data_IF_888302211399
#
_entry.id   IF_888302211399
#
_cell.length_a   1.000
_cell.length_b   1.000
_cell.length_c   1.000
_cell.angle_alpha   90.00
_cell.angle_beta   90.00
_cell.angle_gamma   90.00
#
_symmetry.space_group_name_H-M   'P 1'
#
loop_
_entity.id
_entity.type
_entity.pdbx_description
1 polymer ?
#
# COMPACT_ATOMS: atom_id res chain seq x y z
N UNK A 1 -3.36 3.80 19.76
CA UNK A 1 -4.87 4.02 21.10
C UNK A 1 -3.99 4.24 22.18
N UNK A 2 -4.94 5.46 23.19
CA UNK A 2 -4.56 5.63 24.61
C UNK A 2 -6.26 5.85 25.06
N UNK A 3 -6.16 4.94 26.22
CA UNK A 3 -7.13 5.51 27.12
C UNK A 3 -6.84 6.69 27.53
N UNK A 4 -8.01 7.32 27.54
CA UNK A 4 -7.95 8.93 27.79
C UNK A 4 -8.72 9.22 29.22
N UNK A 5 -9.86 8.44 29.68
CA UNK A 5 -10.43 8.48 30.77
C UNK A 5 -10.75 6.94 30.95
N UNK A 6 -10.57 6.60 32.32
CA UNK A 6 -11.48 5.34 32.96
C UNK A 6 -11.46 5.64 34.29
N UNK A 7 -13.15 5.47 34.33
CA UNK A 7 -13.60 5.31 35.86
C UNK A 7 -14.46 4.02 35.82
N UNK A 8 -15.06 3.62 37.20
CA UNK A 8 -16.18 2.56 36.75
C UNK A 8 -17.34 2.60 35.94
N UNK A 9 -17.46 3.80 35.71
CA UNK A 9 -18.87 3.98 34.74
C UNK A 9 -18.98 4.81 33.32
N UNK A 10 -17.18 5.01 33.08
CA UNK A 10 -17.14 5.38 31.48
C UNK A 10 -15.35 5.02 31.64
N UNK A 11 -15.31 4.87 30.23
CA UNK A 11 -14.29 4.25 29.53
C UNK A 11 -14.24 4.91 28.07
N UNK A 12 -12.88 6.24 28.04
CA UNK A 12 -12.70 6.97 26.50
C UNK A 12 -11.37 6.26 25.97
N UNK A 13 -11.72 5.81 24.71
CA UNK A 13 -10.52 5.47 24.47
C UNK A 13 -10.21 6.52 22.64
N UNK A 14 -8.98 7.02 22.85
CA UNK A 14 -9.01 7.85 21.61
C UNK A 14 -7.68 7.51 20.54
N UNK A 15 -7.72 7.31 19.62
CA UNK A 15 -6.94 6.55 18.66
C UNK A 15 -6.66 8.46 17.43
N UNK A 16 -5.72 9.02 17.76
CA UNK A 16 -4.95 9.82 16.93
C UNK A 16 -3.85 9.38 16.07
N UNK A 17 -3.72 9.28 14.91
CA UNK A 17 -2.81 8.72 13.96
C UNK A 17 -2.43 9.60 13.66
N UNK A 18 -1.32 10.09 14.59
CA UNK A 18 0.16 11.72 14.78
C UNK A 18 0.83 10.86 13.16
N UNK A 19 1.56 10.08 13.79
CA UNK A 19 2.67 9.59 12.77
C UNK A 19 2.17 9.86 11.24
N UNK A 20 1.52 8.57 11.03
CA UNK A 20 0.51 8.92 9.24
C UNK A 20 0.04 10.43 8.44
N UNK A 21 -0.28 10.74 9.68
CA UNK A 21 -0.46 12.56 9.23
C UNK A 21 0.77 13.42 9.27
N UNK A 22 1.36 13.23 9.82
CA UNK A 22 3.17 13.60 9.79
C UNK A 22 3.94 13.02 8.34
N UNK A 23 3.51 11.56 8.39
CA UNK A 23 4.76 11.70 7.14
C UNK A 23 4.24 11.85 5.86
N UNK A 24 2.42 12.01 6.15
CA UNK A 24 1.89 11.86 4.52
C UNK A 24 2.01 13.45 4.20
N UNK A 25 2.15 14.10 5.55
CA UNK A 25 2.17 15.76 4.86
C UNK A 25 3.78 15.87 4.71
N UNK A 26 4.55 15.27 5.05
CA UNK A 26 6.30 15.75 4.74
C UNK A 26 6.15 14.85 3.55
N UNK A 27 5.72 13.83 3.40
CA UNK A 27 5.36 13.42 1.90
C UNK A 27 4.72 14.15 0.48
N UNK A 28 4.21 14.67 1.10
CA UNK A 28 2.87 15.50 0.20
C UNK A 28 3.68 17.15 -0.18
N UNK A 29 4.33 17.58 0.67
CA UNK A 29 5.73 18.90 0.66
C UNK A 29 6.93 18.38 -0.59
N UNK A 30 7.44 17.53 0.21
CA UNK A 30 8.33 16.79 -0.69
C UNK A 30 8.28 16.30 -2.02
N UNK A 31 6.95 15.81 -2.39
CA UNK A 31 6.58 15.32 -3.61
C UNK A 31 6.27 16.50 -4.53
N UNK A 32 5.42 17.88 -3.74
CA UNK A 32 5.14 18.72 -4.71
C UNK A 32 6.46 19.75 -5.05
N UNK A 33 6.93 19.73 -4.11
CA UNK A 33 8.25 20.75 -3.88
C UNK A 33 9.33 20.14 -4.99
N UNK A 34 9.91 18.40 -5.12
CA UNK A 34 10.80 18.23 -5.91
C UNK A 34 10.45 17.81 -6.91
N UNK A 35 8.80 17.58 -7.17
CA UNK A 35 7.97 17.35 -8.89
C UNK A 35 8.04 18.59 -9.46
N UNK A 36 7.87 19.70 -8.47
CA UNK A 36 7.92 21.32 -9.51
C UNK A 36 9.10 21.24 -9.81
N UNK A 37 10.30 21.45 -9.11
CA UNK A 37 11.79 21.79 -9.52
C UNK A 37 12.38 20.68 -10.46
N UNK A 38 11.77 19.61 -10.72
CA UNK A 38 12.05 18.73 -11.71
C UNK A 38 11.25 18.86 -13.16
N UNK A 39 10.01 19.60 -12.84
CA UNK A 39 9.08 19.14 -13.55
C UNK A 39 9.72 20.63 -14.86
N UNK A 40 10.45 20.18 -15.60
CA UNK A 40 10.99 21.25 -16.52
C UNK A 40 11.45 21.03 -17.81
N UNK A 41 12.22 21.47 -18.69
CA UNK A 41 13.07 21.34 -19.76
C UNK A 41 14.30 22.12 -20.15
N UNK A 42 15.63 21.08 -20.39
CA UNK A 42 16.50 21.98 -20.79
C UNK A 42 16.85 22.27 -22.05
N UNK A 43 17.33 23.19 -22.45
CA UNK A 43 17.34 23.88 -24.16
C UNK A 43 18.68 24.10 -24.18
N UNK A 44 19.86 23.30 -25.01
CA UNK A 44 21.17 24.09 -25.54
C UNK A 44 20.89 24.46 -26.84
N UNK A 45 20.88 25.93 -27.17
CA UNK A 45 20.76 26.63 -28.39
C UNK A 45 22.46 27.05 -29.16
N UNK A 46 22.86 26.88 -29.97
CA UNK A 46 23.71 27.17 -30.58
C UNK A 46 23.69 28.07 -31.51
N UNK A 47 23.78 29.22 -31.77
CA UNK A 47 23.52 29.95 -33.39
C UNK A 47 25.20 30.36 -33.47
N UNK A 48 25.64 30.15 -34.78
CA UNK A 48 26.92 31.16 -35.28
C UNK A 48 27.02 31.95 -35.91
N UNK A 49 25.92 32.75 -36.26
CA UNK A 49 25.38 34.09 -36.67
C UNK A 49 26.05 35.18 -35.40
N UNK A 50 24.99 34.36 -34.40
CA UNK A 50 25.16 35.36 -33.06
C UNK A 50 26.45 34.90 -32.37
N UNK A 51 27.16 34.10 -32.83
CA UNK A 51 28.43 33.55 -31.75
C UNK A 51 28.37 32.84 -30.92
N UNK A 52 26.83 32.61 -30.10
CA UNK A 52 26.66 32.26 -29.02
C UNK A 52 26.31 31.26 -28.72
N UNK A 53 26.16 30.59 -27.80
CA UNK A 53 25.30 29.26 -27.58
C UNK A 53 24.87 29.77 -26.05
N UNK A 54 23.15 29.28 -25.69
CA UNK A 54 22.64 29.39 -24.96
C UNK A 54 22.11 28.43 -24.29
N UNK A 55 22.25 27.72 -22.62
CA UNK A 55 22.31 26.92 -21.94
C UNK A 55 20.56 27.73 -21.41
N UNK A 56 19.52 27.17 -21.30
CA UNK A 56 18.58 27.36 -20.67
C UNK A 56 17.60 26.42 -19.30
N UNK A 57 17.93 26.28 -18.83
CA UNK A 57 16.96 25.33 -17.68
C UNK A 57 15.84 26.37 -17.40
N UNK A 58 14.32 25.60 -17.75
CA UNK A 58 13.74 25.67 -17.62
C UNK A 58 12.81 25.02 -16.47
N UNK A 59 11.79 25.63 -15.32
CA UNK A 59 11.02 24.60 -14.59
C UNK A 59 10.33 25.90 -13.96
N UNK A 60 9.17 24.62 -12.96
CA UNK A 60 7.95 25.47 -12.43
C UNK A 60 8.44 26.55 -11.59
N UNK A 61 9.62 26.70 -10.90
CA UNK A 61 10.39 28.22 -10.65
C UNK A 61 10.99 29.10 -11.30
N UNK A 62 10.84 29.16 -12.78
CA UNK A 62 11.28 29.70 -13.83
C UNK A 62 12.60 29.55 -14.24
N UNK A 63 12.99 30.21 -15.01
CA UNK A 63 14.25 29.86 -16.35
C UNK A 63 15.85 30.28 -15.92
N UNK A 64 16.04 29.37 -16.33
CA UNK A 64 17.92 29.95 -15.42
C UNK A 64 18.72 29.89 -16.68
N UNK A 65 19.09 31.18 -17.43
CA UNK A 65 19.73 31.04 -18.59
C UNK A 65 21.17 31.09 -18.13
N UNK A 66 22.46 30.36 -19.00
CA UNK A 66 23.46 30.84 -19.38
C UNK A 66 24.26 30.45 -20.54
N UNK A 67 24.74 31.61 -20.66
CA UNK A 67 25.29 32.21 -22.36
C UNK A 67 26.82 32.27 -22.22
N UNK A 68 27.53 31.38 -23.58
CA UNK A 68 28.61 31.52 -24.00
C UNK A 68 28.83 31.19 -25.17
N UNK A 69 30.58 32.05 -25.46
CA UNK A 69 30.90 31.81 -27.05
C UNK A 69 30.78 30.59 -27.34
N UNK A 70 30.17 30.80 -28.82
CA UNK A 70 30.17 29.32 -29.19
C UNK A 70 31.51 28.72 -30.21
N UNK A 71 32.71 29.46 -29.94
CA UNK A 71 34.17 29.43 -30.20
C UNK A 71 34.76 28.99 -29.10
N UNK A 72 34.02 28.53 -27.96
CA UNK A 72 34.76 28.47 -26.93
C UNK A 72 34.18 26.80 -26.53
N UNK A 73 33.56 26.49 -26.96
CA UNK A 73 33.03 25.26 -27.46
C UNK A 73 34.37 24.02 -27.53
N UNK A 74 34.54 23.49 -26.89
CA UNK A 74 35.69 22.84 -27.44
C UNK A 74 35.43 21.15 -27.89
N UNK A 75 34.73 20.34 -26.87
CA UNK A 75 33.84 18.97 -27.43
C UNK A 75 32.70 18.99 -26.50
N UNK A 76 32.26 18.26 -26.34
CA UNK A 76 31.52 17.08 -25.28
C UNK A 76 31.13 16.07 -25.23
N UNK A 77 31.23 15.40 -24.02
CA UNK A 77 31.98 13.74 -23.10
C UNK A 77 29.98 13.61 -22.57
N UNK A 78 30.51 12.25 -22.03
CA UNK A 78 29.55 11.14 -21.35
C UNK A 78 29.88 11.15 -20.44
N UNK A 79 29.85 11.66 -18.85
CA UNK A 79 30.27 12.04 -17.61
C UNK A 79 29.21 10.92 -17.38
N UNK A 80 29.44 9.63 -16.19
CA UNK A 80 29.37 8.89 -15.44
C UNK A 80 29.96 8.85 -14.48
N UNK A 81 28.60 8.44 -13.51
CA UNK A 81 28.72 8.27 -11.98
C UNK A 81 28.26 6.86 -11.41
N UNK A 82 28.59 6.64 -10.32
CA UNK A 82 28.47 4.95 -9.70
C UNK A 82 28.13 5.08 -8.72
N UNK A 83 26.90 4.37 -8.02
CA UNK A 83 26.58 5.06 -6.78
C UNK A 83 26.76 3.71 -5.93
N UNK A 84 26.42 3.31 -4.74
CA UNK A 84 26.76 2.24 -3.72
C UNK A 84 26.44 1.13 -4.02
N UNK A 85 25.47 1.13 -4.72
CA UNK A 85 24.70 -0.24 -5.44
C UNK A 85 25.44 -0.71 -6.26
N UNK A 86 25.92 0.15 -7.54
CA UNK A 86 26.89 -0.38 -8.37
C UNK A 86 26.29 0.10 -9.66
N UNK A 87 25.13 0.84 -9.72
CA UNK A 87 24.29 1.04 -10.88
C UNK A 87 24.95 2.91 -11.38
N UNK A 88 24.66 2.68 -12.56
CA UNK A 88 25.58 3.95 -13.31
C UNK A 88 24.77 5.02 -14.25
N UNK A 89 24.97 6.27 -13.59
CA UNK A 89 24.04 6.89 -14.45
C UNK A 89 25.12 8.07 -14.81
N UNK A 90 24.60 8.87 -15.87
CA UNK A 90 25.32 9.87 -17.03
C UNK A 90 24.63 10.46 -17.21
N UNK A 91 25.37 11.65 -17.37
CA UNK A 91 24.70 13.04 -17.87
C UNK A 91 25.95 13.61 -19.31
N UNK A 92 25.22 14.66 -19.84
CA UNK A 92 26.29 15.15 -21.02
C UNK A 92 27.09 16.21 -20.46
N UNK A 93 28.27 16.15 -20.94
CA UNK A 93 29.38 17.69 -20.08
C UNK A 93 29.58 17.97 -21.38
N UNK A 94 29.65 20.05 -21.66
CA UNK A 94 30.04 20.00 -22.27
C UNK A 94 31.74 20.58 -22.05
N UNK A 95 32.84 20.36 -22.61
CA UNK A 95 33.69 21.26 -22.73
C UNK A 95 34.38 22.37 -23.00
N UNK A 96 34.11 23.70 -22.37
CA UNK A 96 34.54 24.99 -22.94
C UNK A 96 35.63 25.35 -22.59
N UNK A 97 36.59 26.40 -23.27
CA UNK A 97 37.71 27.31 -22.60
C UNK A 97 37.72 27.46 -21.41
N UNK A 98 36.30 27.82 -20.62
CA UNK A 98 36.17 28.33 -19.44
C UNK A 98 35.71 26.88 -18.61
N UNK A 99 36.08 26.03 -18.74
CA UNK A 99 36.00 24.91 -18.06
C UNK A 99 34.56 23.29 -18.52
N UNK A 100 34.29 23.08 -17.41
CA UNK A 100 33.08 21.79 -17.82
C UNK A 100 31.71 22.17 -17.39
N UNK A 101 30.89 22.67 -18.08
CA UNK A 101 29.56 22.86 -18.32
C UNK A 101 28.46 21.46 -18.54
N UNK A 102 27.93 21.14 -17.60
CA UNK A 102 27.00 19.93 -17.53
C UNK A 102 25.85 20.42 -18.15
N UNK A 103 25.47 19.94 -18.78
CA UNK A 103 24.30 20.07 -19.86
C UNK A 103 22.84 19.40 -19.00
N UNK A 104 22.77 18.92 -17.96
CA UNK A 104 22.25 18.13 -16.92
C UNK A 104 22.83 18.10 -15.97
N UNK A 105 22.12 18.86 -14.85
CA UNK A 105 22.48 18.64 -13.34
C UNK A 105 22.27 17.58 -12.59
N UNK A 106 21.25 16.84 -12.91
CA UNK A 106 21.44 15.30 -12.76
C UNK A 106 21.75 14.02 -13.26
N UNK A 107 22.34 13.23 -12.68
CA UNK A 107 22.58 12.43 -14.01
C UNK A 107 21.85 11.25 -13.92
N UNK A 108 21.19 10.81 -14.98
CA UNK A 108 20.00 9.86 -15.49
C UNK A 108 20.37 8.58 -15.92
N UNK A 109 19.83 7.60 -15.89
CA UNK A 109 19.84 6.53 -16.20
C UNK A 109 19.91 6.68 -18.20
N UNK A 110 20.35 5.95 -19.21
CA UNK A 110 19.97 6.23 -20.47
C UNK A 110 21.16 6.33 -21.50
N UNK A 111 22.43 5.92 -21.25
CA UNK A 111 23.76 5.94 -22.27
C UNK A 111 23.61 6.13 -23.56
N UNK A 112 22.87 5.42 -24.11
CA UNK A 112 22.28 5.66 -25.88
C UNK A 112 22.01 7.14 -26.15
N UNK A 113 20.80 7.89 -24.82
CA UNK A 113 20.55 9.15 -25.76
C UNK A 113 21.51 10.36 -25.19
N UNK A 114 22.43 10.12 -23.99
CA UNK A 114 23.22 11.16 -23.90
C UNK A 114 24.40 11.12 -24.81
N UNK A 115 24.72 9.66 -25.23
CA UNK A 115 25.80 9.57 -26.26
C UNK A 115 25.43 10.61 -27.62
N UNK A 116 24.23 9.76 -27.92
CA UNK A 116 23.71 10.65 -29.55
C UNK A 116 23.83 12.32 -29.25
N UNK A 117 23.59 12.78 -27.92
CA UNK A 117 23.43 14.11 -27.63
C UNK A 117 25.09 14.79 -27.40
N UNK A 118 26.06 13.88 -26.55
CA UNK A 118 27.05 14.46 -27.03
C UNK A 118 27.66 14.49 -28.37
N UNK A 119 27.13 13.35 -29.33
CA UNK A 119 27.40 12.94 -30.41
C UNK A 119 27.12 14.44 -31.56
N UNK A 120 26.39 14.63 -30.93
CA UNK A 120 25.51 16.08 -32.01
C UNK A 120 26.10 17.15 -32.07
N UNK A 121 26.58 17.47 -30.41
CA UNK A 121 27.30 18.20 -30.22
C UNK A 121 28.97 18.50 -30.89
N UNK A 122 29.29 17.06 -30.61
CA UNK A 122 30.40 17.33 -31.63
C UNK A 122 30.70 17.47 -33.05
N UNK A 123 29.30 16.91 -33.43
CA UNK A 123 29.44 17.46 -35.17
C UNK A 123 29.14 18.36 -35.69
N UNK A 124 28.25 19.22 -34.84
CA UNK A 124 28.21 20.74 -34.47
C UNK A 124 29.42 21.31 -34.51
N UNK A 125 30.15 21.08 -33.71
CA UNK A 125 31.78 21.39 -33.94
C UNK A 125 32.93 21.33 -35.05
N UNK A 126 32.39 20.27 -35.15
CA UNK A 126 33.21 19.26 -36.26
C UNK A 126 32.99 20.15 -37.82
N UNK A 127 31.72 20.69 -38.08
CA UNK A 127 30.87 20.85 -39.16
C UNK A 127 30.74 22.42 -39.01
N UNK A 128 31.67 22.92 -39.39
CA UNK A 128 31.50 24.65 -39.53
C UNK A 128 30.06 25.18 -40.31
N UNK A 129 29.57 24.62 -41.28
CA UNK A 129 28.63 25.31 -42.21
C UNK A 129 27.12 24.89 -41.61
N UNK A 130 27.17 24.09 -40.13
CA UNK A 130 25.76 23.64 -39.76
C UNK A 130 25.65 25.27 -38.82
N UNK A 131 24.93 26.11 -39.21
CA UNK A 131 24.18 27.21 -38.95
C UNK A 131 24.15 27.21 -37.37
N UNK A 132 23.35 26.11 -36.88
CA UNK A 132 22.94 26.10 -35.68
C UNK A 132 22.61 25.05 -35.01
N UNK A 133 22.62 24.63 -33.63
CA UNK A 133 22.10 23.26 -33.33
C UNK A 133 21.19 23.62 -32.12
N UNK A 134 20.00 22.48 -31.66
CA UNK A 134 19.52 22.80 -31.04
C UNK A 134 19.17 21.42 -30.16
N UNK A 135 19.31 20.93 -29.04
CA UNK A 135 19.14 20.06 -27.99
C UNK A 135 17.87 20.46 -26.84
N UNK A 136 17.04 20.09 -27.02
CA UNK A 136 15.68 19.88 -26.05
C UNK A 136 15.90 18.57 -25.14
N UNK A 137 15.92 18.87 -24.29
CA UNK A 137 15.64 17.72 -23.16
C UNK A 137 14.52 18.19 -22.29
N UNK A 138 13.05 16.57 -21.76
CA UNK A 138 12.05 17.13 -21.56
C UNK A 138 11.95 16.43 -20.29
N UNK A 139 12.25 16.77 -18.87
CA UNK A 139 12.23 15.99 -17.74
C UNK A 139 11.16 16.09 -17.15
N UNK A 140 9.77 16.72 -17.53
CA UNK A 140 8.22 16.42 -16.98
C UNK A 140 8.20 15.43 -16.40
N UNK A 141 8.09 13.81 -16.87
CA UNK A 141 7.77 12.92 -16.49
C UNK A 141 8.46 12.38 -15.30
N UNK A 142 9.93 12.70 -14.80
CA UNK A 142 10.51 12.67 -13.83
C UNK A 142 9.74 13.20 -12.73
N UNK A 143 9.69 14.47 -12.74
CA UNK A 143 8.97 15.31 -12.07
C UNK A 143 7.11 14.78 -12.09
N UNK A 144 6.78 14.34 -13.11
CA UNK A 144 5.33 13.95 -12.48
C UNK A 144 5.38 13.08 -11.95
N UNK A 145 6.38 11.64 -12.28
CA UNK A 145 6.45 9.91 -11.23
C UNK A 145 6.22 10.64 -9.66
N UNK A 146 7.46 11.62 -9.70
CA UNK A 146 7.68 12.49 -8.11
C UNK A 146 6.58 12.93 -7.80
N UNK A 147 5.70 13.66 -8.14
CA UNK A 147 4.49 14.39 -7.89
C UNK A 147 3.38 13.20 -7.12
N UNK A 148 3.20 12.41 -8.25
CA UNK A 148 2.28 11.08 -8.19
C UNK A 148 2.53 10.30 -6.99
N UNK A 149 3.69 9.67 -6.83
CA UNK A 149 4.18 8.65 -6.29
C UNK A 149 4.41 9.70 -4.30
N UNK A 150 4.47 11.01 -3.96
CA UNK A 150 4.80 11.80 -2.99
C UNK A 150 3.79 12.82 -2.84
N UNK A 151 3.55 13.43 -3.23
CA UNK A 151 2.45 14.24 -3.89
C UNK A 151 1.19 13.86 -3.42
N UNK A 152 0.67 13.31 -4.35
CA UNK A 152 -0.83 12.34 -4.68
C UNK A 152 -0.77 11.61 -3.14
N UNK A 153 0.00 10.35 -3.41
CA UNK A 153 0.42 9.48 -2.25
C UNK A 153 -0.02 10.02 -0.90
N UNK A 154 0.77 10.91 -0.78
CA UNK A 154 0.93 11.42 0.69
C UNK A 154 -0.48 12.13 1.10
N UNK A 155 -0.31 12.70 -0.11
CA UNK A 155 -2.18 13.42 0.09
C UNK A 155 -3.38 12.66 0.50
N UNK A 156 -3.35 11.80 0.30
CA UNK A 156 -4.40 10.29 -0.06
C UNK A 156 -4.15 10.00 1.29
N UNK A 157 -2.83 9.55 1.98
CA UNK A 157 -2.56 8.74 3.11
C UNK A 157 -3.45 9.91 4.47
N UNK A 158 -2.91 11.12 4.37
CA UNK A 158 -3.44 12.29 5.20
C UNK A 158 -5.22 12.59 4.72
N UNK A 159 -5.59 12.18 4.00
CA UNK A 159 -6.67 12.76 4.18
C UNK A 159 -7.62 11.51 4.48
N UNK A 160 -7.45 10.17 4.15
CA UNK A 160 -8.07 9.09 4.61
C UNK A 160 -8.26 8.24 5.62
N UNK A 161 -7.38 8.77 6.49
CA UNK A 161 -6.80 8.32 7.65
C UNK A 161 -8.19 8.84 8.63
N UNK A 162 -8.18 8.28 8.96
CA UNK A 162 -9.52 8.30 10.62
C UNK A 162 -8.78 8.70 12.23
N UNK A 163 -9.54 9.65 12.61
CA UNK A 163 -9.29 9.74 14.23
C UNK A 163 -10.33 9.16 14.68
N UNK A 164 -10.57 8.60 15.77
CA UNK A 164 -11.38 7.62 16.90
C UNK A 164 -11.40 7.96 18.21
N UNK A 165 -12.92 8.01 18.57
CA UNK A 165 -13.52 8.31 19.81
C UNK A 165 -14.13 7.14 20.44
N UNK A 166 -13.53 6.53 21.13
CA UNK A 166 -14.54 5.15 21.81
C UNK A 166 -15.07 5.91 22.80
N UNK A 167 -16.03 5.67 23.35
CA UNK A 167 -16.72 6.29 24.55
C UNK A 167 -17.58 4.92 24.75
N UNK A 168 -17.26 4.46 25.89
CA UNK A 168 -18.36 3.39 26.35
C UNK A 168 -18.68 4.05 27.90
N UNK A 169 -20.08 3.81 28.06
CA UNK A 169 -20.76 4.51 29.05
C UNK A 169 -21.93 4.26 29.90
N UNK A 170 -21.65 3.23 31.11
CA UNK A 170 -22.50 2.27 31.44
C UNK A 170 -23.82 2.79 31.91
N UNK A 171 -23.61 4.55 32.63
CA UNK A 171 -25.09 4.77 32.96
C UNK A 171 -26.00 5.35 31.71
N UNK A 172 -25.53 5.56 30.95
CA UNK A 172 -26.03 5.23 29.47
C UNK A 172 -26.48 4.12 28.77
N UNK A 173 -25.87 3.05 29.08
CA UNK A 173 -25.81 1.72 28.66
C UNK A 173 -25.43 1.62 27.08
N UNK A 174 -24.60 2.69 27.00
CA UNK A 174 -24.10 2.92 25.27
C UNK A 174 -22.81 2.76 25.16
N UNK A 175 -21.90 2.52 24.01
CA UNK A 175 -20.96 2.86 23.29
C UNK A 175 -21.33 3.71 22.21
N UNK A 176 -20.39 4.61 22.33
CA UNK A 176 -20.57 5.73 21.47
C UNK A 176 -19.12 5.76 20.37
N UNK A 177 -19.23 5.52 19.32
CA UNK A 177 -18.08 5.30 18.17
C UNK A 177 -18.11 6.90 17.22
N UNK A 178 -17.42 7.47 17.49
CA UNK A 178 -16.97 9.04 17.01
C UNK A 178 -15.82 8.78 16.04
N UNK A 179 -16.23 8.78 14.84
CA UNK A 179 -15.38 8.88 13.66
C UNK A 179 -14.96 10.26 12.95
N UNK A 180 -13.44 10.82 13.22
CA UNK A 180 -13.77 12.19 12.29
C UNK A 180 -12.23 11.99 11.49
N UNK A 181 -12.99 13.01 10.63
CA UNK A 181 -11.72 12.86 9.05
C UNK A 181 -10.99 14.26 9.24
N UNK A 182 -10.29 15.11 8.71
CA UNK A 182 -9.49 15.59 9.18
C UNK A 182 -10.52 16.98 9.01
N UNK A 183 -11.28 16.77 7.47
CA UNK A 183 -12.32 17.99 6.61
C UNK A 183 -13.62 17.95 8.02
N UNK A 184 -13.71 17.68 9.44
CA UNK A 184 -14.46 17.85 10.16
C UNK A 184 -15.67 16.66 9.56
N UNK A 185 -15.86 16.03 8.95
CA UNK A 185 -16.79 15.21 8.89
C UNK A 185 -17.15 14.06 9.42
N UNK A 186 -17.64 14.39 10.62
CA UNK A 186 -17.62 13.36 12.07
C UNK A 186 -18.85 12.64 11.57
N UNK A 187 -18.66 11.07 11.85
CA UNK A 187 -19.75 9.83 11.56
C UNK A 187 -19.45 9.51 13.26
N UNK A 188 -21.11 9.65 13.96
CA UNK A 188 -21.13 8.98 15.26
C UNK A 188 -22.25 7.60 15.17
N UNK A 189 -21.76 6.63 15.59
CA UNK A 189 -22.63 5.24 15.56
C UNK A 189 -22.40 5.04 17.15
N UNK A 190 -23.88 4.48 17.66
CA UNK A 190 -24.53 4.28 19.03
C UNK A 190 -24.82 3.14 19.33
N UNK A 191 -23.89 1.93 20.31
CA UNK A 191 -24.54 0.27 20.19
C UNK A 191 -24.35 0.59 21.64
N UNK A 192 -25.93 -0.78 21.66
CA UNK A 192 -26.19 -0.91 23.15
C UNK A 192 -24.80 -1.73 24.03
N UNK A 193 -24.35 -1.22 25.58
CA UNK A 193 -23.29 -1.93 25.57
C UNK A 193 -23.68 -3.54 26.43
N UNK A 194 -25.14 -3.33 26.56
CA UNK A 194 -25.54 -4.57 27.09
C UNK A 194 -25.37 -5.90 25.99
N UNK A 195 -25.06 -5.55 24.45
CA UNK A 195 -25.31 -6.30 23.41
C UNK A 195 -23.82 -7.07 23.53
N UNK A 196 -22.81 -6.13 23.71
CA UNK A 196 -21.33 -6.17 23.53
C UNK A 196 -21.12 -7.86 24.39
N UNK A 197 -20.54 -8.96 24.09
CA UNK A 197 -20.15 -9.65 24.51
C UNK A 197 -18.74 -10.19 25.09
N UNK A 198 -18.13 -9.66 23.93
CA UNK A 198 -16.93 -9.65 24.02
C UNK A 198 -15.72 -8.68 23.00
N UNK A 199 -14.37 -8.39 23.55
CA UNK A 199 -13.73 -7.58 22.79
C UNK A 199 -12.26 -8.57 22.29
N UNK A 200 -11.47 -8.10 21.14
CA UNK A 200 -10.93 -9.55 20.14
C UNK A 200 -10.24 -8.36 19.50
N UNK A 201 -8.72 -9.52 19.14
CA UNK A 201 -7.91 -9.02 18.09
C UNK A 201 -8.52 -9.85 17.01
N UNK A 202 -8.78 -8.89 15.62
CA UNK A 202 -8.84 -9.82 14.44
C UNK A 202 -7.68 -9.39 13.37
N UNK A 203 -7.20 -10.65 13.47
CA UNK A 203 -5.75 -11.16 12.66
C UNK A 203 -6.09 -10.65 11.65
N UNK A 204 -5.32 -10.19 10.60
CA UNK A 204 -4.90 -10.57 9.42
C UNK A 204 -3.04 -11.05 9.33
N UNK A 205 -2.71 -11.54 7.85
CA UNK A 205 -1.32 -11.72 8.01
C UNK A 205 -0.22 -11.17 8.98
N UNK A 206 0.08 -9.68 8.41
CA UNK A 206 1.14 -8.93 9.26
C UNK A 206 0.62 -8.19 9.99
N UNK A 207 -0.93 -7.72 10.51
CA UNK A 207 -1.59 -6.68 11.01
C UNK A 207 -2.60 -7.02 11.43
N UNK A 208 -3.19 -6.55 12.95
CA UNK A 208 -4.14 -6.93 13.85
C UNK A 208 -4.98 -5.60 13.91
N UNK A 209 -6.06 -5.54 14.23
CA UNK A 209 -7.19 -4.51 14.66
C UNK A 209 -8.26 -4.97 15.95
N UNK A 210 -8.93 -4.15 17.09
CA UNK A 210 -9.57 -4.43 17.83
C UNK A 210 -10.59 -4.13 17.28
N UNK A 211 -11.63 -5.00 17.51
CA UNK A 211 -13.20 -5.82 17.67
C UNK A 211 -13.78 -6.08 18.55
N UNK A 212 -15.16 -5.17 18.43
CA UNK A 212 -16.19 -5.49 19.38
C UNK A 212 -16.82 -6.84 19.03
N UNK A 213 -17.51 -7.62 19.70
CA UNK A 213 -18.33 -8.54 19.13
C UNK A 213 -19.94 -7.85 19.58
N UNK A 214 -20.90 -8.55 19.60
CA UNK A 214 -21.94 -8.29 19.20
C UNK A 214 -22.59 -9.57 19.91
N UNK A 215 -23.48 -9.99 20.35
CA UNK A 215 -24.62 -11.21 21.21
C UNK A 215 -24.88 -11.97 19.71
N UNK A 216 -25.04 -10.86 18.59
CA UNK A 216 -25.81 -10.81 17.08
C UNK A 216 -24.36 -11.82 16.16
N UNK A 217 -23.26 -11.83 16.85
CA UNK A 217 -22.38 -12.39 16.10
C UNK A 217 -21.54 -11.21 15.31
N UNK A 218 -21.91 -10.52 15.32
CA UNK A 218 -21.52 -9.32 14.32
C UNK A 218 -20.11 -9.09 15.08
N UNK A 219 -19.12 -8.39 13.78
CA UNK A 219 -17.87 -7.91 14.64
C UNK A 219 -17.91 -6.05 14.09
N UNK A 220 -17.50 -5.52 15.27
CA UNK A 220 -17.89 -4.26 15.22
C UNK A 220 -16.55 -3.52 15.44
N UNK A 221 -15.53 -3.29 14.04
CA UNK A 221 -14.23 -3.01 14.25
C UNK A 221 -14.41 -1.37 15.03
N UNK A 222 -13.04 -1.23 16.36
CA UNK A 222 -12.92 0.31 16.67
C UNK A 222 -11.98 1.04 14.88
N UNK A 223 -11.00 0.73 15.06
CA UNK A 223 -10.94 1.05 13.43
C UNK A 223 -10.81 0.42 12.29
N UNK A 224 -11.31 0.99 11.15
CA UNK A 224 -11.20 -0.15 9.79
C UNK A 224 -10.06 -0.87 8.97
N UNK A 225 -9.15 0.27 9.38
CA UNK A 225 -8.04 -0.80 9.10
C UNK A 225 -7.14 -1.44 10.05
N UNK A 226 -5.85 -2.26 9.81
CA UNK A 226 -5.18 -3.00 10.39
C UNK A 226 -4.21 -2.16 10.33
N UNK A 227 -3.29 -2.51 11.44
CA UNK A 227 -2.16 -2.02 11.41
C UNK A 227 -0.93 -3.06 12.36
N UNK A 228 0.19 -2.87 12.24
CA UNK A 228 1.34 -3.66 13.04
C UNK A 228 0.94 -3.26 14.43
N UNK A 229 1.66 -3.78 15.41
CA UNK A 229 1.67 -4.05 16.94
C UNK A 229 0.56 -4.42 17.88
N UNK A 230 0.93 -5.67 18.08
CA UNK A 230 0.04 -6.50 18.78
C UNK A 230 -0.44 -6.41 20.24
N UNK A 231 0.51 -6.17 20.94
CA UNK A 231 0.79 -6.18 22.25
C UNK A 231 0.29 -4.81 22.66
N UNK A 232 0.24 -3.46 22.37
CA UNK A 232 -0.29 -2.24 22.64
C UNK A 232 -2.04 -2.38 22.33
N UNK A 233 -2.61 -3.58 20.98
CA UNK A 233 -3.82 -3.86 20.57
C UNK A 233 -4.48 -4.00 22.11
N UNK A 234 -3.40 -5.53 21.86
CA UNK A 234 -4.31 -6.56 23.59
C UNK A 234 -4.08 -5.51 24.57
N UNK A 235 -3.51 -5.02 24.68
CA UNK A 235 -3.60 -3.36 26.08
C UNK A 235 -5.01 -3.12 25.84
N UNK A 236 -5.57 -2.91 24.58
CA UNK A 236 -6.76 -2.03 24.88
C UNK A 236 -7.96 -2.88 24.97
N UNK A 237 -7.87 -4.28 24.18
CA UNK A 237 -8.93 -5.21 24.66
C UNK A 237 -9.12 -5.59 26.21
N UNK A 238 -7.93 -5.85 26.46
CA UNK A 238 -8.08 -6.64 28.16
C UNK A 238 -8.87 -5.29 29.26
N UNK A 239 -8.34 -3.45 28.37
CA UNK A 239 -9.07 -3.01 29.26
C UNK A 239 -10.38 -2.63 28.81
N UNK A 240 -10.84 -2.94 27.55
CA UNK A 240 -12.46 -3.40 27.29
C UNK A 240 -13.49 -4.01 27.84
N UNK A 241 -12.36 -5.04 27.79
CA UNK A 241 -13.25 -6.68 28.56
C UNK A 241 -13.47 -6.46 30.10
N UNK A 242 -11.97 -5.85 30.77
CA UNK A 242 -12.07 -5.46 32.35
C UNK A 242 -13.21 -4.44 32.46
N UNK A 243 -12.94 -3.28 31.59
CA UNK A 243 -14.27 -2.08 32.08
C UNK A 243 -15.69 -3.06 31.82
N UNK A 244 -16.06 -3.97 30.21
CA UNK A 244 -17.79 -4.54 30.28
C UNK A 244 -17.68 -5.86 31.66
N UNK A 245 -16.67 -5.95 31.87
CA UNK A 245 -16.99 -7.51 33.37
C UNK A 245 -17.38 -8.24 32.31
N UNK A 246 -16.67 -8.51 30.76
CA UNK A 246 -16.78 -9.66 29.79
C UNK A 246 -15.75 -10.44 29.85
N UNK A 247 -15.80 -12.17 29.46
CA UNK A 247 -14.88 -12.59 29.43
C UNK A 247 -13.84 -12.31 28.74
N UNK A 248 -12.58 -12.02 28.77
CA UNK A 248 -11.24 -11.86 28.27
C UNK A 248 -11.28 -13.67 27.11
N UNK A 249 -12.13 -13.27 26.04
CA UNK A 249 -12.19 -14.10 25.06
C UNK A 249 -10.06 -13.96 24.75
N UNK A 250 -9.28 -14.15 25.57
CA UNK A 250 -7.75 -14.42 25.00
C UNK A 250 -8.14 -15.31 23.74
N UNK A 251 -7.15 -15.02 22.81
CA UNK A 251 -7.22 -15.94 21.82
C UNK A 251 -6.39 -17.28 22.19
N UNK A 252 -7.38 -18.06 22.34
CA UNK A 252 -6.21 -19.29 22.50
C UNK A 252 -5.45 -18.94 22.16
N UNK A 253 -4.19 -19.74 22.41
CA UNK A 253 -3.04 -19.69 21.13
C UNK A 253 -2.99 -21.01 20.44
N UNK A 254 -4.57 -21.44 20.01
CA UNK A 254 -5.21 -21.52 18.37
C UNK A 254 -5.48 -19.76 18.27
N UNK A 255 -4.21 -18.97 17.57
CA UNK A 255 -3.70 -18.05 16.74
C UNK A 255 -4.58 -18.90 15.67
N UNK A 256 -5.35 -18.22 15.24
CA UNK A 256 -5.68 -18.10 13.89
C UNK A 256 -4.79 -18.46 13.43
N UNK A 257 -3.96 -19.88 13.23
CA UNK A 257 -3.17 -20.16 12.18
C UNK A 257 -4.08 -20.63 11.01
N UNK A 258 -4.23 -19.85 10.12
CA UNK A 258 -4.91 -19.95 8.57
C UNK A 258 -3.45 -19.99 8.19
N UNK A 259 -3.30 -21.37 8.53
CA UNK A 259 -2.26 -22.15 7.31
C UNK A 259 -2.72 -23.87 7.76
N UNK A 260 -4.19 -24.10 6.89
CA UNK A 260 -4.11 -25.35 6.69
C UNK A 260 -2.49 -25.86 5.69
N UNK A 261 -2.24 -27.00 6.92
CA UNK A 261 -0.83 -27.64 6.99
C UNK A 261 -0.33 -27.71 5.82
N UNK A 262 -0.65 -27.52 4.77
CA UNK A 262 -0.17 -27.60 3.34
C UNK A 262 -1.09 -26.05 2.12
N UNK A 263 -1.08 -24.81 2.79
CA UNK A 263 -1.61 -23.59 1.73
C UNK A 263 -0.82 -23.44 0.97
N UNK A 264 0.07 -23.96 0.74
CA UNK A 264 1.42 -24.04 -0.70
C UNK A 264 0.51 -24.60 -1.51
N UNK A 265 -0.05 -26.01 -1.16
CA UNK A 265 -0.62 -27.10 -2.54
C UNK A 265 -2.20 -25.86 -2.96
N UNK A 266 -2.82 -25.92 -1.59
CA UNK A 266 -4.10 -25.12 -1.80
C UNK A 266 -3.95 -24.08 -3.02
N UNK A 267 -3.00 -22.78 -2.74
CA UNK A 267 -2.60 -22.00 -3.75
C UNK A 267 -1.91 -22.59 -4.94
N UNK A 268 -1.15 -23.60 -5.05
CA UNK A 268 -0.52 -24.34 -6.27
C UNK A 268 -1.73 -24.89 -7.03
N UNK A 269 -2.64 -25.23 -6.50
CA UNK A 269 -3.84 -25.63 -6.77
C UNK A 269 -4.91 -25.01 -7.74
N UNK A 270 -5.03 -23.66 -6.78
CA UNK A 270 -5.62 -22.83 -6.99
C UNK A 270 -5.49 -21.98 -8.98
N UNK A 271 -4.03 -21.70 -9.04
CA UNK A 271 -3.48 -20.79 -9.82
C UNK A 271 -3.15 -21.47 -10.59
N UNK A 272 -2.58 -22.51 -10.18
CA UNK A 272 -1.29 -23.60 -11.02
C UNK A 272 -1.70 -24.56 -11.74
N UNK A 273 -2.91 -25.30 -10.98
CA UNK A 273 -3.44 -26.63 -11.61
C UNK A 273 -3.95 -26.51 -12.68
N UNK A 274 -4.33 -27.63 -13.02
CA UNK A 274 -4.38 -27.96 -14.47
C UNK A 274 -6.09 -28.13 -14.28
N UNK A 275 -7.13 -28.24 -14.97
CA UNK A 275 -8.50 -29.04 -14.99
C UNK A 275 -8.45 -30.56 -14.21
N UNK A 276 -7.49 -30.80 -14.95
CA UNK A 276 -7.67 -32.50 -14.39
C UNK A 276 -7.45 -32.44 -12.80
N UNK A 277 -5.99 -31.70 -12.41
CA UNK A 277 -5.76 -32.17 -11.09
C UNK A 277 -6.53 -31.25 -9.83
N UNK A 278 -7.39 -30.13 -10.65
CA UNK A 278 -8.50 -29.67 -9.98
C UNK A 278 -9.96 -30.42 -9.86
N UNK A 279 -9.70 -31.42 -10.79
CA UNK A 279 -10.91 -31.98 -11.00
C UNK A 279 -11.16 -33.36 -9.56
N UNK A 280 -9.69 -33.87 -9.70
CA UNK A 280 -9.17 -35.04 -9.10
C UNK A 280 -8.74 -34.48 -7.74
N UNK A 281 -8.81 -33.65 -7.57
CA UNK A 281 -8.42 -32.37 -5.98
C UNK A 281 -10.20 -32.68 -5.45
N UNK A 282 -10.67 -32.39 -6.22
CA UNK A 282 -12.70 -32.33 -5.49
C UNK A 282 -13.15 -33.70 -5.88
N UNK A 283 -13.01 -34.74 -6.47
CA UNK A 283 -13.28 -35.98 -6.22
C UNK A 283 -12.50 -36.41 -5.21
N UNK A 284 -11.31 -36.51 -5.00
CA UNK A 284 -10.24 -36.86 -3.31
C UNK A 284 -10.62 -36.31 -2.55
N UNK A 285 -11.50 -35.34 -2.53
CA UNK A 285 -11.75 -33.89 -1.31
C UNK A 285 -13.13 -35.26 -0.26
N UNK A 286 -14.15 -35.13 -1.92
CA UNK A 286 -15.23 -36.05 -1.79
C UNK A 286 -14.98 -37.43 -1.13
N UNK A 287 -14.36 -38.24 -1.62
CA UNK A 287 -13.98 -39.31 -1.05
C UNK A 287 -13.87 -39.31 0.63
N UNK A 288 -12.66 -38.18 0.66
CA UNK A 288 -12.15 -38.31 2.52
C UNK A 288 -13.55 -37.76 3.13
N UNK A 289 -14.45 -37.14 2.34
CA UNK A 289 -15.59 -36.48 3.23
C UNK A 289 -16.29 -37.02 3.66
N UNK A 290 -16.73 -38.31 2.72
CA UNK A 290 -17.59 -39.63 3.03
C UNK A 290 -16.71 -40.45 4.34
N UNK A 291 -15.77 -40.78 4.21
CA UNK A 291 -14.88 -41.31 5.35
C UNK A 291 -15.12 -40.55 6.59
N UNK A 292 -14.38 -39.26 6.66
CA UNK A 292 -14.32 -38.26 7.56
C UNK A 292 -15.16 -37.20 7.16
N UNK A 293 -16.46 -37.20 8.04
CA UNK A 293 -17.31 -35.99 7.14
C UNK A 293 -16.89 -34.22 7.65
N UNK A 294 -15.83 -34.75 9.17
CA UNK A 294 -15.78 -33.95 9.81
C UNK A 294 -14.41 -33.12 9.60
N UNK A 295 -13.51 -33.45 8.42
CA UNK A 295 -12.18 -33.16 7.28
C UNK A 295 -12.79 -31.93 7.08
N UNK A 296 -12.12 -30.65 8.19
CA UNK A 296 -12.17 -29.30 7.63
C UNK A 296 -10.95 -29.36 6.24
N UNK A 297 -10.06 -29.59 6.12
CA UNK A 297 -9.25 -29.59 4.85
C UNK A 297 -9.61 -30.06 3.93
N UNK A 298 -10.36 -31.59 3.91
CA UNK A 298 -11.31 -31.83 2.64
C UNK A 298 -12.04 -30.53 2.48
N UNK A 299 -12.96 -30.27 2.78
CA UNK A 299 -14.21 -29.29 2.99
C UNK A 299 -13.20 -27.69 1.65
N UNK A 300 -11.90 -27.67 2.31
CA UNK A 300 -10.93 -26.38 1.62
C UNK A 300 -10.62 -26.54 0.58
N UNK A 301 -9.98 -27.72 0.72
CA UNK A 301 -9.26 -28.43 -0.63
C UNK A 301 -10.27 -28.56 -1.97
N UNK A 302 -11.79 -29.20 -1.85
CA UNK A 302 -12.88 -29.24 -2.72
C UNK A 302 -13.33 -27.93 -3.19
N UNK A 303 -13.06 -26.92 -1.99
CA UNK A 303 -13.96 -25.33 -2.65
C UNK A 303 -13.25 -24.60 -3.03
N UNK A 304 -11.83 -24.52 -2.95
CA UNK A 304 -10.75 -24.02 -3.55
C UNK A 304 -10.45 -24.45 -5.31
N UNK A 305 -10.42 -26.05 -5.41
CA UNK A 305 -10.92 -26.68 -7.15
C UNK A 305 -11.67 -26.19 -7.64
N UNK A 306 -13.11 -26.28 -6.77
CA UNK A 306 -14.52 -26.31 -7.09
C UNK A 306 -13.92 -24.32 -7.91
N UNK A 307 -13.83 -23.47 -7.47
CA UNK A 307 -13.98 -21.75 -7.49
C UNK A 307 -12.61 -21.74 -8.56
N UNK A 308 -11.62 -22.67 -8.42
CA UNK A 308 -10.43 -22.94 -9.60
C UNK A 308 -10.99 -23.01 -11.00
N UNK A 309 -12.26 -23.72 -10.88
CA UNK A 309 -13.18 -24.19 -12.20
C UNK A 309 -14.02 -23.48 -12.79
N UNK A 310 -14.63 -22.60 -11.41
CA UNK A 310 -15.36 -21.47 -11.95
C UNK A 310 -16.85 -22.20 -11.36
N UNK A 311 -16.84 -23.16 -10.83
CA UNK A 311 -17.75 -23.80 -10.35
C UNK A 311 -18.37 -23.39 -8.87
N UNK A 312 -18.18 -21.69 -8.73
CA UNK A 312 -18.28 -20.99 -7.38
C UNK A 312 -19.83 -21.57 -6.54
N UNK A 313 -20.84 -22.11 -7.14
CA UNK A 313 -22.19 -22.23 -6.66
C UNK A 313 -22.01 -23.83 -5.61
N UNK A 314 -20.97 -24.44 -6.41
CA UNK A 314 -20.92 -26.15 -5.71
C UNK A 314 -19.73 -25.43 -4.34
N UNK A 315 -18.97 -24.61 -4.30
CA UNK A 315 -18.03 -24.52 -3.50
C UNK A 315 -19.09 -23.67 -2.34
N UNK A 316 -19.66 -22.94 -2.70
CA UNK A 316 -20.65 -22.01 -1.78
C UNK A 316 -21.50 -23.22 -0.84
N UNK A 317 -21.91 -24.14 -1.71
CA UNK A 317 -22.80 -25.31 -1.05
C UNK A 317 -22.27 -26.03 -0.13
N UNK A 318 -21.17 -26.41 -0.21
CA UNK A 318 -20.45 -27.51 0.29
C UNK A 318 -19.51 -26.75 1.43
N UNK A 319 -19.55 -25.27 1.42
CA UNK A 319 -18.79 -24.48 2.54
C UNK A 319 -19.88 -24.70 3.61
N UNK A 320 -20.96 -24.48 3.42
CA UNK A 320 -22.58 -24.22 3.75
C UNK A 320 -22.63 -25.65 4.37
N UNK A 321 -22.42 -26.15 4.07
CA UNK A 321 -22.67 -27.68 4.44
C UNK A 321 -21.77 -27.81 6.10
N UNK A 322 -20.51 -27.67 5.42
CA UNK A 322 -19.45 -27.75 6.59
C UNK A 322 -19.74 -27.19 7.30
N UNK A 323 -20.04 -25.41 7.66
CA UNK A 323 -20.39 -24.74 8.34
C UNK A 323 -21.41 -25.44 9.02
N UNK A 324 -22.26 -25.33 8.75
CA UNK A 324 -23.76 -26.01 9.47
C UNK A 324 -23.59 -26.98 10.35
N UNK A 325 -23.08 -28.01 9.73
CA UNK A 325 -22.25 -29.39 10.50
C UNK A 325 -21.56 -28.85 11.84
N UNK A 326 -20.04 -28.15 11.59
CA UNK A 326 -19.46 -27.53 12.62
C UNK A 326 -19.97 -27.15 13.60
N UNK A 327 -20.99 -26.05 13.06
CA UNK A 327 -22.27 -25.02 14.08
C UNK A 327 -23.20 -27.07 15.41
N UNK A 328 -23.27 -27.67 14.51
CA UNK A 328 -24.06 -28.49 15.26
C UNK A 328 -23.39 -29.16 16.02
N UNK A 329 -22.31 -29.85 15.64
CA UNK A 329 -21.82 -30.37 16.50
C UNK A 329 -20.59 -29.50 17.56
N UNK A 330 -21.12 -28.17 18.01
CA UNK A 330 -20.39 -26.92 18.70
C UNK A 330 -18.98 -26.64 18.44
N UNK A 331 -18.11 -27.34 17.55
CA UNK A 331 -17.13 -26.92 17.03
C UNK A 331 -16.83 -25.18 16.77
N UNK A 332 -17.69 -24.38 17.45
CA UNK A 332 -17.31 -23.13 16.78
C UNK A 332 -16.19 -22.74 16.22
N UNK A 333 -14.60 -23.11 16.58
CA UNK A 333 -13.87 -23.12 16.09
C UNK A 333 -13.96 -22.99 14.63
N UNK A 334 -13.87 -24.98 13.96
CA UNK A 334 -13.90 -25.14 12.26
C UNK A 334 -15.40 -24.27 11.34
N UNK A 335 -16.31 -23.95 12.78
CA UNK A 335 -17.49 -23.02 12.02
C UNK A 335 -16.82 -21.25 11.64
N UNK A 336 -16.20 -21.35 12.42
CA UNK A 336 -15.76 -19.38 12.33
C UNK A 336 -14.36 -19.69 11.27
N UNK A 337 -13.58 -20.92 11.24
CA UNK A 337 -12.98 -21.05 10.19
C UNK A 337 -14.04 -20.85 8.35
N UNK A 338 -14.89 -21.26 8.26
CA UNK A 338 -15.75 -21.75 7.24
C UNK A 338 -15.71 -20.08 7.03
N UNK A 339 -16.27 -19.77 7.67
CA UNK A 339 -17.05 -18.10 6.94
C UNK A 339 -15.79 -17.03 6.95
N UNK A 340 -14.93 -17.51 7.42
CA UNK A 340 -13.33 -16.46 7.41
C UNK A 340 -13.06 -16.89 5.69
N UNK A 341 -12.92 -18.35 5.30
CA UNK A 341 -12.74 -19.05 4.47
C UNK A 341 -13.46 -18.62 2.83
N UNK A 342 -14.79 -18.20 3.28
CA UNK A 342 -15.88 -18.35 2.44
C UNK A 342 -15.71 -16.65 2.13
N UNK A 343 -15.39 -15.54 3.31
CA UNK A 343 -15.10 -14.26 2.89
C UNK A 343 -14.25 -13.88 2.07
N UNK A 344 -13.13 -14.72 2.62
CA UNK A 344 -11.85 -14.87 1.37
C UNK A 344 -11.89 -15.43 -0.59
N UNK A 345 -12.89 -16.28 -0.15
CA UNK A 345 -13.27 -16.53 -1.74
C UNK A 345 -14.19 -15.79 -2.35
N UNK A 346 -15.04 -14.93 -1.63
CA UNK A 346 -15.95 -14.22 -2.03
C UNK A 346 -17.22 -15.36 -2.14
N UNK A 347 -17.61 -15.86 -1.64
CA UNK A 347 -18.31 -16.97 -1.69
C UNK A 347 -19.80 -16.40 -0.64
N UNK A 348 -21.15 -16.50 -0.71
CA UNK A 348 -21.66 -16.01 -0.08
C UNK A 348 -22.20 -16.51 0.82
N UNK A 349 -22.12 -16.68 2.38
CA UNK A 349 -22.46 -17.39 3.44
C UNK A 349 -23.98 -17.35 3.81
#
# INVERSE_FOLDING_TARGET
MRVTEQTHRRLTIQHKPYWPWVFGGIATVIGVVLGAALFGSTTLRCDRTTTQCELTHSNMFGDRQRTFASDSLQGAEVDRTRDSDGDVTYRVVMQTREGEIPLTRAYTSGLGQRRRQADAINAFIQTPTQASLEIQQNSYLIGIIIFIFFGLFGSVMVLFIQSGLFTFDKTLGQLTITRSHIFGRKRQEQYPLKQLVAAQLQHSKEACRVVLMMESGQLIPLMNYYSSGIAPKQKIVNEISTFLGVRDTQPSDAGIQFAPKDYKELLRLAFLGTTTEKQDAMQTAEAILTQDPDDLEAYLKYSVAAVAQGKRDQAEAKMVEARSRFMEQQDLAKANQMNQFMTVMGLKG
#
